data_IF_800904552823
#
_entry.id   IF_800904552823
#
_cell.length_a   1.000
_cell.length_b   1.000
_cell.length_c   1.000
_cell.angle_alpha   90.00
_cell.angle_beta   90.00
_cell.angle_gamma   90.00
#
_symmetry.space_group_name_H-M   'P 1'
#
loop_
_entity.id
_entity.type
_entity.pdbx_description
1 polymer ?
#
# COMPACT_ATOMS: atom_id res chain seq x y z
N UNK A 1 -3.82 -0.55 5.83
CA UNK A 1 -4.85 -1.17 7.44
C UNK A 1 -4.30 -0.70 8.05
N UNK A 2 -3.15 0.16 8.04
CA UNK A 2 -2.85 0.80 9.42
C UNK A 2 -3.58 1.83 9.85
N UNK A 3 -3.97 3.03 8.66
CA UNK A 3 -5.04 4.05 8.95
C UNK A 3 -6.58 3.86 9.59
N UNK A 4 -7.10 2.68 9.10
CA UNK A 4 -8.77 2.71 10.01
C UNK A 4 -8.42 1.96 10.95
N UNK A 5 -7.14 1.29 11.20
CA UNK A 5 -6.96 0.46 12.77
C UNK A 5 -6.66 1.21 13.55
N UNK A 6 -5.82 2.57 13.47
CA UNK A 6 -5.13 3.48 14.06
C UNK A 6 -6.17 4.22 14.29
N UNK A 7 -7.15 4.91 13.61
CA UNK A 7 -8.40 5.58 13.93
C UNK A 7 -9.19 4.59 14.95
N UNK A 8 -9.57 3.34 14.65
CA UNK A 8 -10.42 2.57 16.04
C UNK A 8 -9.38 2.56 17.27
N UNK A 9 -8.34 2.40 17.49
CA UNK A 9 -7.86 2.29 18.75
C UNK A 9 -7.62 3.91 19.66
N UNK A 10 -7.96 4.37 18.07
CA UNK A 10 -7.61 6.01 18.63
C UNK A 10 -9.09 6.60 19.74
N UNK A 11 -9.99 5.82 18.65
CA UNK A 11 -11.68 6.02 19.25
C UNK A 11 -11.91 5.22 20.38
N UNK A 12 -10.86 4.07 20.73
CA UNK A 12 -11.27 3.41 21.97
C UNK A 12 -10.62 4.28 22.99
N UNK A 13 -9.07 4.92 22.81
CA UNK A 13 -8.48 5.29 24.38
C UNK A 13 -9.33 6.99 24.61
N UNK A 14 -9.93 7.70 22.96
CA UNK A 14 -11.19 8.74 23.94
C UNK A 14 -11.86 7.94 24.68
N UNK A 15 -12.44 6.93 24.35
CA UNK A 15 -13.44 6.56 25.17
C UNK A 15 -13.05 5.87 26.38
N UNK A 16 -12.19 5.52 26.97
CA UNK A 16 -11.53 5.46 28.22
C UNK A 16 -11.26 6.45 28.78
N UNK A 17 -10.57 8.01 27.89
CA UNK A 17 -10.45 8.75 29.17
C UNK A 17 -11.91 10.15 29.10
N UNK A 18 -13.35 9.50 28.30
CA UNK A 18 -14.47 10.25 28.27
C UNK A 18 -15.41 9.31 29.36
N UNK A 19 -14.50 8.40 29.84
CA UNK A 19 -15.29 7.78 31.03
C UNK A 19 -14.95 8.78 32.30
N UNK A 20 -16.10 8.36 33.14
CA UNK A 20 -15.94 9.42 34.73
C UNK A 20 -14.46 8.71 35.24
N UNK A 21 -14.34 9.96 36.23
CA UNK A 21 -13.05 9.52 37.14
C UNK A 21 -13.48 8.80 38.19
N UNK A 22 -12.89 7.73 38.07
CA UNK A 22 -13.54 6.35 38.67
C UNK A 22 -11.90 5.10 39.11
N UNK A 23 -12.06 4.80 39.69
CA UNK A 23 -10.85 4.01 39.99
C UNK A 23 -9.63 3.41 39.10
N UNK A 24 -10.87 3.32 38.11
CA UNK A 24 -10.47 1.74 37.01
C UNK A 24 -9.78 2.37 35.28
N UNK A 25 -10.06 4.16 35.68
CA UNK A 25 -9.61 4.59 34.61
C UNK A 25 -7.92 3.99 34.51
N UNK A 26 -7.19 4.10 34.95
CA UNK A 26 -5.58 4.16 35.43
C UNK A 26 -5.85 2.62 33.99
N UNK A 27 -6.50 1.73 34.90
CA UNK A 27 -6.12 0.44 34.19
C UNK A 27 -6.91 -0.14 32.71
N UNK A 28 -7.39 0.73 32.50
CA UNK A 28 -8.13 1.05 31.18
C UNK A 28 -7.12 2.03 29.79
N UNK A 29 -6.52 2.49 30.85
CA UNK A 29 -5.71 3.50 29.83
C UNK A 29 -4.38 2.52 29.57
N UNK A 30 -3.73 1.72 30.88
CA UNK A 30 -2.63 0.87 30.61
C UNK A 30 -2.87 -0.60 29.35
N UNK A 31 -4.13 -0.64 29.63
CA UNK A 31 -4.83 -2.18 28.91
C UNK A 31 -4.62 -1.62 27.38
N UNK A 32 -5.50 -0.51 27.36
CA UNK A 32 -4.90 0.37 25.63
C UNK A 32 -3.80 0.62 25.23
N UNK A 33 -2.80 1.26 26.03
CA UNK A 33 -1.59 0.76 25.48
C UNK A 33 -0.65 -0.10 25.19
N UNK A 34 -1.19 -1.35 25.72
CA UNK A 34 -0.83 -2.89 25.85
C UNK A 34 -0.40 -3.33 24.24
N UNK A 35 -2.19 -3.22 24.06
CA UNK A 35 -3.39 -3.44 23.21
C UNK A 35 -2.36 -2.99 21.21
N UNK A 36 -2.18 -0.96 21.46
CA UNK A 36 -1.69 -0.23 20.73
C UNK A 36 0.27 -0.60 20.68
N UNK A 37 0.68 -0.93 21.81
CA UNK A 37 1.96 -1.70 20.96
C UNK A 37 1.95 -3.20 20.49
N UNK A 38 1.39 -3.55 20.84
CA UNK A 38 0.84 -5.33 20.06
C UNK A 38 0.55 -5.29 18.48
N UNK A 39 -0.40 -4.31 18.35
CA UNK A 39 -0.58 -4.68 16.96
C UNK A 39 0.57 -3.33 16.09
N UNK A 40 0.97 -2.53 16.99
CA UNK A 40 2.29 -1.91 15.84
C UNK A 40 3.35 -2.72 15.92
N UNK A 41 3.34 -3.70 16.67
CA UNK A 41 4.63 -4.64 16.63
C UNK A 41 4.31 -5.68 15.64
N UNK A 42 3.15 -6.41 14.98
CA UNK A 42 2.08 -6.84 14.68
C UNK A 42 2.26 -6.41 13.13
N UNK A 43 2.37 -5.31 12.59
CA UNK A 43 2.12 -4.60 11.30
C UNK A 43 3.27 -4.13 10.98
N UNK A 44 4.16 -4.37 12.04
CA UNK A 44 5.39 -3.93 11.52
C UNK A 44 6.38 -5.15 11.02
N UNK A 45 5.77 -6.70 11.38
CA UNK A 45 6.38 -7.20 10.85
C UNK A 45 5.75 -7.80 9.36
N UNK A 46 4.48 -7.93 9.81
CA UNK A 46 3.28 -7.70 8.42
C UNK A 46 3.97 -7.02 7.25
N UNK A 47 4.03 -5.74 7.31
CA UNK A 47 4.55 -4.78 5.97
C UNK A 47 6.10 -4.84 5.94
N UNK A 48 6.99 -5.33 6.71
CA UNK A 48 8.48 -5.60 6.78
C UNK A 48 8.30 -6.82 5.62
N UNK A 49 7.69 -8.09 6.37
CA UNK A 49 7.04 -9.45 5.36
C UNK A 49 6.87 -9.24 3.33
N UNK A 50 5.68 -8.14 3.60
CA UNK A 50 5.55 -8.07 2.43
C UNK A 50 6.08 -7.07 1.60
N UNK A 51 6.76 -6.11 1.98
CA UNK A 51 7.77 -5.43 1.33
C UNK A 51 8.95 -6.11 0.79
N UNK A 52 9.75 -7.32 1.79
CA UNK A 52 10.59 -8.11 1.21
C UNK A 52 10.19 -9.14 -0.01
N UNK A 53 9.12 -9.39 0.26
CA UNK A 53 8.75 -10.62 -0.41
C UNK A 53 7.85 -9.49 -2.58
N UNK A 54 7.65 -8.63 -2.28
CA UNK A 54 7.40 -7.89 -3.47
C UNK A 54 8.36 -7.39 -4.06
N UNK A 55 9.41 -7.08 -3.00
CA UNK A 55 10.71 -6.49 -3.64
C UNK A 55 11.56 -7.73 -4.36
N UNK A 56 11.76 -8.78 -3.76
CA UNK A 56 12.05 -10.31 -4.70
C UNK A 56 11.32 -10.88 -5.70
N UNK A 57 9.87 -10.26 -5.79
CA UNK A 57 9.00 -9.90 -6.75
C UNK A 57 9.40 -9.33 -8.22
N UNK A 58 9.55 -7.86 -8.00
CA UNK A 58 10.17 -7.36 -8.40
C UNK A 58 11.59 -7.05 -9.20
N UNK A 59 11.99 -7.75 -8.64
CA UNK A 59 13.52 -8.18 -9.19
C UNK A 59 13.25 -9.16 -10.18
N UNK A 60 12.55 -10.19 -9.94
CA UNK A 60 12.30 -11.89 -11.05
C UNK A 60 11.59 -10.63 -12.12
N UNK A 61 10.57 -9.54 -12.06
CA UNK A 61 9.56 -9.70 -13.20
C UNK A 61 10.45 -8.66 -13.93
N UNK A 62 11.67 -7.80 -13.55
CA UNK A 62 12.82 -7.21 -14.53
C UNK A 62 13.50 -8.09 -14.66
N UNK A 63 14.15 -9.06 -14.18
CA UNK A 63 15.24 -10.15 -15.09
C UNK A 63 14.14 -10.42 -16.05
N UNK A 64 13.19 -10.96 -15.75
CA UNK A 64 12.29 -11.79 -17.12
C UNK A 64 11.78 -10.79 -18.46
N UNK A 65 11.33 -9.40 -17.83
CA UNK A 65 11.33 -8.21 -18.78
C UNK A 65 13.01 -8.22 -19.64
N UNK A 66 14.25 -8.23 -18.86
CA UNK A 66 15.56 -7.73 -20.04
C UNK A 66 15.57 -9.01 -20.83
N UNK A 67 15.18 -10.29 -20.28
CA UNK A 67 15.67 -11.09 -21.32
C UNK A 67 14.57 -11.42 -22.60
N UNK A 68 13.24 -10.96 -22.34
CA UNK A 68 12.20 -10.85 -23.41
C UNK A 68 12.50 -9.70 -24.09
N UNK A 69 12.92 -8.41 -23.51
CA UNK A 69 12.93 -7.37 -24.79
C UNK A 69 14.17 -7.72 -25.56
N UNK A 70 15.32 -8.65 -24.76
CA UNK A 70 16.80 -8.37 -25.59
C UNK A 70 16.49 -9.40 -26.61
N UNK A 71 15.49 -10.51 -26.52
CA UNK A 71 15.29 -11.53 -27.37
C UNK A 71 14.49 -11.02 -28.70
N UNK A 72 13.72 -9.52 -28.10
CA UNK A 72 12.74 -9.66 -29.63
C UNK A 72 13.23 -8.66 -29.89
N UNK A 73 14.80 -7.74 -29.67
CA UNK A 73 15.53 -7.17 -30.45
C UNK A 73 15.96 -8.45 -31.24
N UNK A 74 17.05 -9.01 -31.33
CA UNK A 74 17.28 -10.01 -31.63
C UNK A 74 16.51 -10.63 -33.60
N UNK A 75 14.88 -10.73 -32.76
CA UNK A 75 14.54 -11.35 -33.44
C UNK A 75 13.74 -10.41 -34.67
N UNK A 76 14.80 -8.99 -34.72
CA UNK A 76 14.12 -7.62 -35.25
C UNK A 76 14.93 -7.75 -37.08
N UNK A 77 14.25 -7.64 -37.80
CA UNK A 77 14.69 -7.53 -39.24
C UNK A 77 16.15 -6.67 -39.42
N UNK A 78 16.71 -7.13 -40.80
CA UNK A 78 17.73 -5.92 -40.96
C UNK A 78 17.32 -4.72 -41.18
N UNK A 79 16.51 -4.63 -41.55
CA UNK A 79 15.54 -3.44 -42.21
C UNK A 79 15.18 -2.48 -40.77
N UNK A 80 15.30 -3.07 -40.04
CA UNK A 80 14.73 -2.47 -38.25
C UNK A 80 16.04 -1.51 -38.12
N UNK A 81 17.01 -1.89 -37.90
CA UNK A 81 18.91 -1.44 -37.89
C UNK A 81 19.24 -0.57 -38.49
N UNK A 82 18.59 -0.72 -40.29
CA UNK A 82 18.87 0.37 -41.17
C UNK A 82 18.25 1.88 -40.72
N UNK A 83 17.44 1.99 -40.12
CA UNK A 83 17.56 3.50 -39.19
C UNK A 83 17.89 4.06 -38.17
N UNK A 84 18.79 4.96 -38.25
CA UNK A 84 19.44 5.66 -37.61
C UNK A 84 18.95 5.97 -35.59
N UNK A 85 17.37 5.87 -35.66
CA UNK A 85 16.84 6.11 -34.35
C UNK A 85 16.94 4.44 -33.51
N UNK A 86 17.07 3.24 -34.44
CA UNK A 86 16.80 2.01 -34.11
C UNK A 86 17.97 1.55 -34.09
N UNK A 87 19.29 2.09 -34.40
CA UNK A 87 20.93 1.41 -33.90
C UNK A 87 21.33 1.06 -32.79
N UNK A 88 22.04 -0.31 -33.07
CA UNK A 88 21.89 -1.09 -31.72
C UNK A 88 22.49 -0.88 -30.76
N UNK A 89 23.24 -0.18 -30.87
CA UNK A 89 24.19 1.12 -29.17
C UNK A 89 22.74 2.18 -28.36
N UNK A 90 21.98 2.15 -29.87
CA UNK A 90 20.75 3.15 -28.93
C UNK A 90 19.24 2.74 -28.24
N UNK A 91 19.40 1.75 -28.99
CA UNK A 91 18.55 0.48 -28.52
C UNK A 91 18.99 -0.63 -26.83
N UNK A 92 20.23 -0.60 -26.94
CA UNK A 92 20.65 -1.01 -25.53
C UNK A 92 20.83 -0.24 -24.36
N UNK A 93 21.23 1.04 -24.87
CA UNK A 93 21.06 1.78 -24.12
C UNK A 93 19.47 2.47 -23.48
N UNK A 94 18.96 2.46 -24.16
CA UNK A 94 17.32 2.32 -24.16
C UNK A 94 16.97 1.72 -23.34
N UNK A 95 17.39 0.10 -23.24
CA UNK A 95 16.67 -0.97 -22.64
C UNK A 95 17.31 -0.80 -21.18
N UNK A 96 18.51 -0.45 -20.87
CA UNK A 96 19.92 -0.49 -19.68
C UNK A 96 18.96 0.52 -18.86
N UNK A 97 18.22 1.91 -19.90
CA UNK A 97 17.57 3.14 -18.78
C UNK A 97 16.03 2.35 -18.71
N UNK A 98 15.30 1.28 -19.14
CA UNK A 98 13.95 1.84 -19.18
C UNK A 98 14.05 0.06 -17.95
N UNK A 99 14.77 -0.58 -17.92
CA UNK A 99 14.38 -1.69 -16.93
C UNK A 99 14.34 -1.07 -15.84
N UNK A 100 15.56 -0.69 -15.24
CA UNK A 100 15.78 -0.14 -13.46
C UNK A 100 14.33 1.48 -13.55
N UNK A 101 14.09 1.38 -14.46
CA UNK A 101 12.85 2.94 -14.50
C UNK A 101 11.45 1.77 -14.12
N UNK A 102 11.22 0.78 -14.84
CA UNK A 102 10.28 -0.48 -14.64
C UNK A 102 10.34 -0.78 -12.95
N UNK A 103 11.27 -1.56 -12.66
CA UNK A 103 11.35 -1.71 -11.29
C UNK A 103 11.28 -0.65 -10.46
N UNK A 104 11.55 0.32 -10.13
CA UNK A 104 11.38 1.43 -9.50
C UNK A 104 10.08 2.06 -9.44
N UNK A 105 9.19 1.82 -10.58
CA UNK A 105 8.05 1.81 -10.85
C UNK A 105 7.05 0.58 -10.26
N UNK A 106 7.28 -0.26 -10.46
CA UNK A 106 6.59 -1.59 -10.24
C UNK A 106 6.52 -1.43 -8.21
N UNK A 107 8.38 -1.64 -8.06
CA UNK A 107 8.57 -1.45 -6.45
C UNK A 107 7.93 -1.01 -5.81
N UNK A 108 8.30 0.53 -6.13
CA UNK A 108 7.92 1.64 -4.82
C UNK A 108 6.64 2.19 -5.06
N UNK A 109 5.93 2.43 -6.45
CA UNK A 109 4.98 2.84 -6.66
C UNK A 109 3.80 1.82 -6.55
N UNK A 110 3.58 0.55 -7.17
CA UNK A 110 2.54 0.20 -6.76
C UNK A 110 2.58 -0.42 -5.69
N UNK A 111 3.11 -0.60 -4.50
CA UNK A 111 2.86 -1.34 -3.22
C UNK A 111 2.51 0.11 -2.37
N UNK A 112 2.06 1.34 -2.72
CA UNK A 112 1.92 2.48 -2.42
C UNK A 112 0.41 2.40 -2.85
N UNK A 113 0.20 2.48 -4.18
CA UNK A 113 -0.80 2.08 -5.02
C UNK A 113 -1.93 1.21 -4.37
N UNK A 114 -1.15 -0.02 -3.98
CA UNK A 114 -2.56 -1.00 -3.39
C UNK A 114 -2.91 -0.89 -2.11
N UNK A 115 -1.73 -0.08 -0.88
CA UNK A 115 -1.89 0.38 0.14
C UNK A 115 -3.25 1.20 0.50
N UNK A 116 -2.75 2.34 -0.33
CA UNK A 116 -4.20 3.67 -0.88
C UNK A 116 -4.81 2.85 -0.99
N UNK A 117 -5.39 2.24 -1.46
CA UNK A 117 -6.41 1.71 -2.62
C UNK A 117 -7.16 0.77 -1.70
N UNK A 118 -6.84 -0.05 -0.85
CA UNK A 118 -7.03 -1.02 0.27
C UNK A 118 -7.34 0.08 1.45
N UNK A 119 -6.48 0.82 1.61
CA UNK A 119 -6.94 1.68 3.05
C UNK A 119 -8.29 2.71 2.79
N UNK A 120 -8.40 3.12 1.22
CA UNK A 120 -10.13 3.99 0.88
C UNK A 120 -10.94 2.90 0.92
N UNK A 121 -11.09 1.88 0.52
CA UNK A 121 -11.90 1.00 0.20
C UNK A 121 -12.71 0.39 2.00
N UNK A 122 -11.33 -0.16 2.90
CA UNK A 122 -11.57 -0.12 4.42
C UNK A 122 -12.26 1.38 4.74
N UNK A 123 -11.83 2.25 4.40
CA UNK A 123 -12.05 3.57 5.64
C UNK A 123 -13.49 4.09 5.07
N UNK A 124 -14.17 3.60 3.44
CA UNK A 124 -15.51 3.87 3.25
C UNK A 124 -16.39 2.70 4.06
N UNK A 125 -15.78 1.79 3.67
CA UNK A 125 -16.76 0.26 4.82
C UNK A 125 -16.80 1.13 6.08
N UNK A 126 -16.13 1.65 7.04
CA UNK A 126 -15.89 1.87 8.19
C UNK A 126 -16.80 3.09 8.41
N UNK A 127 -16.71 3.96 7.85
CA UNK A 127 -17.64 5.28 7.56
C UNK A 127 -19.27 5.40 7.42
N UNK A 128 -19.22 4.09 6.41
CA UNK A 128 -20.86 4.23 6.34
C UNK A 128 -21.44 2.94 7.42
N UNK A 129 -20.66 2.18 8.18
CA UNK A 129 -20.94 1.09 9.44
C UNK A 129 -21.21 2.41 10.81
N UNK A 130 -20.32 3.71 10.44
CA UNK A 130 -20.29 4.74 11.87
C UNK A 130 -21.32 5.54 11.62
N UNK A 131 -21.45 5.83 10.11
CA UNK A 131 -22.50 7.10 9.79
C UNK A 131 -23.99 6.54 9.65
N UNK A 132 -24.18 5.46 9.49
CA UNK A 132 -25.79 4.93 9.57
C UNK A 132 -26.33 5.14 10.54
N UNK A 133 -25.76 5.36 11.83
CA UNK A 133 -27.05 5.90 12.99
C UNK A 133 -27.20 6.66 13.22
N UNK A 134 -26.12 7.94 12.62
CA UNK A 134 -26.26 10.10 12.29
C UNK A 134 -27.70 9.74 11.23
N UNK A 135 -27.02 9.17 9.86
CA UNK A 135 -28.45 8.83 8.83
C UNK A 135 -29.69 9.25 8.96
N UNK A 136 -29.98 7.88 9.58
CA UNK A 136 -30.87 7.66 10.28
C UNK A 136 -31.59 8.83 11.09
N UNK A 137 -30.68 8.78 11.92
CA UNK A 137 -31.75 10.00 12.64
C UNK A 137 -31.83 11.08 12.30
N UNK A 138 -31.12 11.72 11.52
CA UNK A 138 -31.10 13.11 10.61
C UNK A 138 -32.35 12.67 9.53
N UNK A 139 -32.58 11.92 8.94
CA UNK A 139 -34.02 11.79 8.05
C UNK A 139 -35.33 11.38 8.98
N UNK A 140 -35.61 11.44 10.39
CA UNK A 140 -36.60 11.12 11.22
C UNK A 140 -36.85 12.97 11.65
N UNK A 141 -35.71 13.48 11.34
CA UNK A 141 -35.65 14.93 12.45
C UNK A 141 -36.76 16.01 11.04
N UNK A 142 -36.11 15.44 9.62
CA UNK A 142 -36.62 16.45 8.34
C UNK A 142 -38.16 15.88 7.79
N UNK A 143 -38.90 14.94 8.76
CA UNK A 143 -39.57 13.91 8.22
C UNK A 143 -41.21 14.97 9.27
#
# INVERSE_FOLDING_TARGET
MQLPAMALMMSYVFRALAGAYDDNMMFQLEMAMIMHCGVGLGVLVFEFASSALFSLASENMTMEFRVRAFRNILLQDAAYFDSPQHAPGKLITRLATDAPNVKAVIDARMLQVIYGLTALILNIIIGFVYCWQVWRRCSIWLA
#
